data_IF_042966417667
#
_entry.id   IF_042966417667
#
_cell.length_a   1.000
_cell.length_b   1.000
_cell.length_c   1.000
_cell.angle_alpha   90.00
_cell.angle_beta   90.00
_cell.angle_gamma   90.00
#
_symmetry.space_group_name_H-M   'P 1'
#
loop_
_entity.id
_entity.type
_entity.pdbx_description
1 polymer ?
#
# COMPACT_ATOMS: atom_id res chain seq x y z
N UNK A 1 1.25 -16.91 8.30
CA UNK A 1 1.11 -15.94 7.49
C UNK A 1 -0.01 -14.65 6.86
N UNK A 2 -1.11 -15.19 6.66
CA UNK A 2 -2.08 -14.35 6.77
C UNK A 2 -2.07 -13.48 7.72
N UNK A 3 -2.55 -13.57 8.75
CA UNK A 3 -2.10 -12.57 10.21
C UNK A 3 -1.40 -12.25 10.01
N UNK A 4 -0.10 -12.16 10.05
CA UNK A 4 0.89 -10.90 9.46
C UNK A 4 1.42 -10.75 8.63
N UNK A 5 1.72 -11.63 7.39
CA UNK A 5 2.15 -10.38 6.20
C UNK A 5 0.61 -9.76 5.23
N UNK A 6 -0.61 -10.51 5.55
CA UNK A 6 -1.49 -9.79 4.90
C UNK A 6 -2.56 -8.94 6.26
N UNK A 7 -1.94 -8.35 7.23
CA UNK A 7 -2.54 -7.62 7.91
C UNK A 7 -3.96 -8.52 8.87
N UNK A 8 -3.77 -9.67 8.78
CA UNK A 8 -5.24 -10.20 10.01
C UNK A 8 -5.39 -9.91 10.86
N UNK A 9 -4.48 -9.76 11.76
CA UNK A 9 -4.62 -9.16 13.51
C UNK A 9 -4.70 -7.64 13.09
N UNK A 10 -5.19 -7.15 12.55
CA UNK A 10 -5.52 -5.61 12.70
C UNK A 10 -4.78 -4.70 14.29
N UNK A 11 -5.26 -5.43 15.67
CA UNK A 11 -4.75 -5.04 16.22
C UNK A 11 -3.58 -4.43 16.67
N UNK A 12 -3.01 -5.60 16.08
CA UNK A 12 -1.46 -5.79 16.58
C UNK A 12 -0.65 -4.81 15.50
N UNK A 13 -1.18 -4.72 14.60
CA UNK A 13 -0.30 -3.68 13.57
C UNK A 13 -1.01 -1.89 13.87
N UNK A 14 -1.89 -2.14 14.68
CA UNK A 14 -2.69 -0.52 14.93
C UNK A 14 -1.52 -0.61 15.97
N UNK A 15 -1.09 -0.99 17.26
CA UNK A 15 -0.47 -0.69 18.26
C UNK A 15 1.05 -0.56 17.83
N UNK A 16 1.58 -1.40 16.99
CA UNK A 16 3.27 -1.96 16.21
C UNK A 16 3.11 0.02 15.52
N UNK A 17 1.90 0.22 14.81
CA UNK A 17 1.93 1.60 13.68
C UNK A 17 2.32 2.82 15.14
N UNK A 18 1.51 2.87 16.10
CA UNK A 18 1.70 3.68 17.27
C UNK A 18 3.20 3.70 17.54
N UNK A 19 3.60 2.21 18.04
CA UNK A 19 4.78 2.55 18.45
C UNK A 19 5.90 3.06 17.58
N UNK A 20 5.82 2.68 16.42
CA UNK A 20 7.09 2.78 15.13
C UNK A 20 6.78 3.38 13.85
N UNK A 21 5.66 4.25 14.16
CA UNK A 21 5.54 5.73 12.91
C UNK A 21 6.75 6.84 13.28
N UNK A 22 7.09 7.31 14.23
CA UNK A 22 8.35 8.19 14.11
C UNK A 22 8.88 7.67 14.06
N UNK A 23 9.73 6.50 13.88
CA UNK A 23 10.93 6.07 13.69
C UNK A 23 11.23 5.34 11.68
N UNK A 24 9.78 5.10 11.33
CA UNK A 24 9.39 5.04 10.10
C UNK A 24 9.83 6.12 9.15
N UNK A 25 9.42 7.23 9.61
CA UNK A 25 9.24 8.23 9.39
C UNK A 25 10.59 9.06 8.91
N UNK A 26 11.53 8.51 9.26
CA UNK A 26 12.74 9.15 9.48
C UNK A 26 13.49 8.08 8.49
N UNK A 27 14.50 8.38 7.79
CA UNK A 27 15.57 7.51 7.05
C UNK A 27 16.23 6.56 8.17
N UNK A 28 16.16 5.27 7.65
CA UNK A 28 16.89 3.83 8.46
C UNK A 28 18.43 3.94 8.98
N UNK A 29 18.27 4.00 10.06
CA UNK A 29 19.39 4.17 10.60
C UNK A 29 19.90 2.64 11.33
N UNK A 30 21.44 2.26 11.43
CA UNK A 30 21.82 0.93 12.18
C UNK A 30 21.07 0.47 13.46
N UNK A 31 20.26 1.15 14.21
CA UNK A 31 19.44 0.74 15.00
C UNK A 31 18.22 0.56 15.10
N UNK A 32 17.97 0.88 13.52
CA UNK A 32 16.62 0.63 13.09
C UNK A 32 15.71 -0.83 13.42
N UNK A 33 16.20 -1.52 12.47
CA UNK A 33 15.80 -2.95 12.86
C UNK A 33 16.18 -3.61 13.85
N UNK A 34 16.34 -3.17 15.53
CA UNK A 34 16.34 -3.85 16.21
C UNK A 34 15.60 -3.21 17.15
N UNK A 35 15.47 -1.76 16.93
CA UNK A 35 14.35 -0.82 17.51
C UNK A 35 12.52 -0.91 17.29
N UNK A 36 12.84 -1.67 15.95
CA UNK A 36 11.45 -2.13 15.47
C UNK A 36 11.38 -3.34 15.68
N UNK A 37 12.46 -4.30 15.42
CA UNK A 37 11.79 -5.44 16.69
C UNK A 37 11.31 -5.45 18.13
N UNK A 38 12.28 -4.39 18.82
CA UNK A 38 11.93 -4.57 20.25
C UNK A 38 10.44 -3.97 20.14
N UNK A 39 10.11 -2.80 19.29
CA UNK A 39 8.62 -2.24 19.32
C UNK A 39 7.45 -3.21 18.78
N UNK A 40 7.77 -4.27 18.13
CA UNK A 40 6.97 -5.28 17.47
C UNK A 40 6.74 -6.29 18.83
N UNK A 41 7.81 -6.71 19.78
CA UNK A 41 7.73 -7.60 20.88
C UNK A 41 6.66 -6.96 21.71
N UNK A 42 6.67 -5.56 22.09
CA UNK A 42 6.18 -4.55 22.90
C UNK A 42 4.84 -4.41 22.67
N UNK A 43 4.55 -4.39 21.00
CA UNK A 43 2.94 -4.41 20.54
C UNK A 43 2.31 -6.12 20.84
N UNK A 44 2.98 -6.94 20.30
CA UNK A 44 3.16 -8.54 20.52
C UNK A 44 2.53 -8.58 22.11
N UNK A 45 3.24 -8.02 23.37
CA UNK A 45 2.77 -8.02 24.42
C UNK A 45 1.50 -7.03 24.88
N UNK A 46 1.42 -6.02 24.45
CA UNK A 46 0.06 -5.10 24.53
C UNK A 46 -1.22 -5.91 24.45
N UNK A 47 -1.19 -6.89 23.30
CA UNK A 47 -2.34 -7.49 22.88
C UNK A 47 -2.72 -8.83 23.47
N UNK A 48 -1.56 -9.22 24.51
CA UNK A 48 -1.68 -10.54 24.88
C UNK A 48 -0.93 -11.70 24.12
N UNK A 49 -0.50 -11.45 22.81
CA UNK A 49 -0.21 -12.56 22.55
C UNK A 49 1.65 -13.10 22.29
N UNK A 50 1.97 -12.07 23.77
CA UNK A 50 3.54 -12.57 24.51
C UNK A 50 3.91 -14.11 24.59
N UNK A 51 3.01 -15.00 24.43
CA UNK A 51 2.65 -16.34 24.87
C UNK A 51 2.75 -17.10 23.23
N UNK A 52 2.60 -16.73 22.59
CA UNK A 52 2.65 -17.45 21.05
C UNK A 52 3.75 -17.99 20.28
N UNK A 53 4.51 -18.93 20.44
CA UNK A 53 5.55 -19.19 19.76
C UNK A 53 5.28 -18.82 18.17
N UNK A 54 4.49 -18.82 17.58
CA UNK A 54 4.76 -17.81 16.25
C UNK A 54 5.24 -16.59 16.31
N UNK A 55 4.98 -15.71 17.21
CA UNK A 55 5.66 -14.32 17.33
C UNK A 55 7.02 -14.35 17.24
N UNK A 56 8.00 -15.13 18.10
CA UNK A 56 9.36 -15.63 18.20
C UNK A 56 9.75 -15.56 16.61
N UNK A 57 8.66 -16.39 15.80
CA UNK A 57 9.20 -16.48 14.42
C UNK A 57 9.13 -15.27 13.49
N UNK A 58 8.98 -14.24 13.70
CA UNK A 58 8.44 -12.86 13.20
C UNK A 58 9.79 -12.09 13.80
N UNK A 59 10.53 -11.52 12.52
CA UNK A 59 11.91 -10.38 12.54
C UNK A 59 11.18 -9.47 11.36
N UNK A 60 11.65 -8.06 11.80
CA UNK A 60 11.42 -7.07 11.01
C UNK A 60 13.00 -6.99 10.26
N UNK A 61 13.20 -6.82 9.33
CA UNK A 61 14.81 -6.50 8.85
C UNK A 61 14.67 -4.66 8.18
N UNK A 62 15.06 -3.82 8.77
CA UNK A 62 15.29 -2.14 7.89
C UNK A 62 16.85 -2.54 7.40
N UNK A 63 16.79 -2.71 6.09
CA UNK A 63 18.32 -2.56 5.54
C UNK A 63 18.56 -0.73 5.73
N UNK A 64 20.02 -0.87 6.45
CA UNK A 64 20.58 0.87 6.33
C UNK A 64 20.83 0.81 5.23
N UNK A 65 20.77 1.43 3.83
CA UNK A 65 21.36 1.98 3.08
C UNK A 65 22.25 2.93 3.24
N UNK A 66 23.34 3.27 3.19
CA UNK A 66 24.54 4.26 3.42
C UNK A 66 24.02 5.29 2.31
N UNK A 67 24.01 6.35 2.59
CA UNK A 67 23.80 7.65 1.86
C UNK A 67 24.84 7.52 1.24
N UNK A 68 24.48 7.70 -0.39
CA UNK A 68 26.17 7.50 -1.12
C UNK A 68 26.90 9.32 -1.04
N UNK A 69 27.42 9.38 -0.21
CA UNK A 69 27.65 10.97 0.13
C UNK A 69 29.23 10.79 -0.19
N UNK A 70 30.26 9.86 0.24
CA UNK A 70 31.60 9.37 0.20
C UNK A 70 32.20 8.64 -0.78
N UNK A 71 31.50 8.92 -2.26
CA UNK A 71 32.22 8.12 -3.50
C UNK A 71 31.94 9.02 -4.55
N UNK A 72 32.36 10.47 -5.00
CA UNK A 72 33.14 11.21 -5.69
C UNK A 72 32.53 12.67 -5.80
N UNK A 73 33.85 13.38 -5.53
CA UNK A 73 33.60 14.84 -5.65
C UNK A 73 33.88 15.30 -6.94
N UNK A 74 33.45 14.53 -7.89
CA UNK A 74 33.91 15.03 -9.76
C UNK A 74 32.80 14.37 -9.99
N UNK A 75 30.88 14.73 -10.63
CA UNK A 75 30.64 15.02 -11.36
C UNK A 75 29.48 15.84 -11.84
N UNK A 76 29.56 16.89 -12.71
CA UNK A 76 28.37 17.90 -12.88
C UNK A 76 26.95 17.37 -12.67
N UNK A 77 26.15 18.15 -12.02
CA UNK A 77 24.76 18.44 -12.81
C UNK A 77 23.73 17.13 -12.85
N UNK A 78 22.43 17.26 -12.61
CA UNK A 78 21.31 16.65 -12.97
C UNK A 78 21.40 15.21 -12.84
N UNK A 79 21.11 14.54 -11.46
CA UNK A 79 20.28 13.23 -10.78
C UNK A 79 19.73 13.60 -9.88
N UNK A 80 18.44 14.37 -9.53
CA UNK A 80 17.42 14.12 -8.44
C UNK A 80 16.86 12.89 -8.19
N UNK A 81 17.53 12.15 -8.14
CA UNK A 81 16.91 10.82 -7.77
C UNK A 81 17.49 10.24 -6.42
N UNK A 82 18.18 10.78 -5.71
CA UNK A 82 18.22 10.44 -4.28
C UNK A 82 16.88 10.48 -3.40
N UNK A 83 16.38 9.12 -3.63
CA UNK A 83 15.19 8.84 -2.83
C UNK A 83 15.88 8.51 -1.91
N UNK A 84 15.88 9.33 -0.62
CA UNK A 84 16.33 8.53 0.67
C UNK A 84 15.19 7.40 0.97
N UNK A 85 15.18 6.44 0.84
CA UNK A 85 13.76 5.58 1.01
C UNK A 85 13.65 5.41 2.60
N UNK A 86 12.39 6.03 2.17
CA UNK A 86 11.75 5.93 3.80
C UNK A 86 12.02 4.45 4.75
N UNK A 87 11.85 4.41 5.45
CA UNK A 87 11.83 3.03 6.28
C UNK A 87 10.58 2.60 5.97
N UNK A 88 9.54 2.94 5.70
CA UNK A 88 8.27 2.52 5.21
C UNK A 88 8.09 1.82 3.96
N UNK A 89 9.48 1.77 3.15
CA UNK A 89 9.50 1.27 1.82
C UNK A 89 10.85 0.38 2.07
N UNK A 90 11.48 0.21 2.88
CA UNK A 90 12.39 -0.66 3.11
C UNK A 90 12.42 -1.64 3.88
N UNK A 91 10.78 -1.50 4.76
CA UNK A 91 10.93 -2.79 5.72
C UNK A 91 10.06 -3.74 5.22
N UNK A 92 11.22 -4.85 5.72
CA UNK A 92 11.11 -6.22 5.17
C UNK A 92 10.51 -6.68 6.65
N UNK A 93 9.64 -7.82 6.46
CA UNK A 93 9.19 -9.09 7.15
C UNK A 93 9.47 -10.18 7.16
N UNK A 94 10.69 -10.97 7.96
CA UNK A 94 11.15 -12.10 8.11
C UNK A 94 10.27 -13.01 8.70
N UNK A 95 10.36 -14.19 8.43
CA UNK A 95 9.72 -15.46 8.98
C UNK A 95 10.87 -16.60 8.80
N UNK A 96 11.18 -16.92 10.33
CA UNK A 96 11.56 -18.11 9.75
C UNK A 96 11.47 -19.97 9.77
N UNK A 97 10.95 -20.02 8.33
CA UNK A 97 10.96 -21.71 8.46
C UNK A 97 11.33 -22.36 9.14
N UNK A 98 10.86 -23.69 9.76
CA UNK A 98 11.32 -25.09 9.76
C UNK A 98 11.04 -25.87 9.11
N UNK A 99 11.96 -26.39 8.06
CA UNK A 99 11.61 -27.39 7.28
C UNK A 99 10.79 -28.70 7.46
N UNK A 100 9.45 -29.08 6.40
CA UNK A 100 10.11 -28.97 4.84
C UNK A 100 9.44 -27.67 4.11
N UNK A 101 8.72 -26.77 5.30
CA UNK A 101 7.93 -25.96 5.32
C UNK A 101 8.37 -24.54 3.84
N UNK A 102 9.65 -24.43 4.18
CA UNK A 102 10.84 -23.55 3.40
C UNK A 102 10.68 -23.85 1.80
N UNK A 103 10.23 -24.78 1.31
CA UNK A 103 10.00 -25.51 0.04
C UNK A 103 8.89 -24.70 -0.66
N UNK A 104 8.24 -24.34 0.23
CA UNK A 104 6.67 -23.87 -0.29
C UNK A 104 6.85 -21.83 -0.29
N UNK A 105 7.85 -21.49 0.94
CA UNK A 105 7.80 -20.59 1.01
C UNK A 105 9.87 -20.04 0.83
N UNK A 106 9.50 -20.52 -0.58
CA UNK A 106 10.87 -20.22 -0.93
C UNK A 106 11.17 -18.01 -0.97
N UNK A 107 12.40 -17.70 -0.81
CA UNK A 107 12.65 -16.38 -0.87
C UNK A 107 12.03 -15.44 -1.73
N UNK A 108 11.96 -15.89 -3.12
CA UNK A 108 10.92 -15.06 -3.72
C UNK A 108 9.96 -15.02 -4.30
N UNK A 109 8.87 -16.04 -3.09
CA UNK A 109 7.63 -15.78 -2.68
C UNK A 109 7.62 -14.51 -1.37
N UNK A 110 8.45 -14.77 -0.57
CA UNK A 110 8.69 -13.73 0.16
C UNK A 110 8.57 -12.48 0.51
N UNK A 111 9.85 -12.57 -0.79
CA UNK A 111 9.39 -11.03 -1.45
C UNK A 111 8.33 -10.47 -2.00
N UNK A 112 7.73 -11.00 -2.61
CA UNK A 112 6.45 -11.06 -3.19
C UNK A 112 5.66 -10.40 -2.22
N UNK A 113 5.14 -11.90 -0.92
CA UNK A 113 4.27 -11.23 0.20
C UNK A 113 4.79 -9.55 0.91
N UNK A 114 6.25 -9.73 0.71
CA UNK A 114 6.09 -8.40 0.98
C UNK A 114 5.98 -6.88 0.46
N UNK A 115 5.92 -7.31 -0.52
CA UNK A 115 5.52 -6.02 -1.21
C UNK A 115 3.93 -5.63 -1.37
N UNK A 116 3.53 -6.90 -1.19
CA UNK A 116 1.84 -6.79 -0.74
C UNK A 116 1.88 -6.09 0.55
N UNK A 117 2.47 -6.79 1.53
CA UNK A 117 2.63 -6.39 3.14
C UNK A 117 3.39 -4.78 3.08
N UNK A 118 3.66 -4.01 2.81
CA UNK A 118 4.64 -2.82 2.59
C UNK A 118 3.35 -1.95 2.20
N UNK A 119 2.60 -2.13 1.06
CA UNK A 119 1.10 -1.38 0.84
C UNK A 119 0.27 -1.08 1.77
N UNK A 120 -0.15 -2.54 2.19
CA UNK A 120 -1.15 -2.76 3.05
C UNK A 120 -0.61 -1.83 4.79
N UNK A 121 0.63 -1.76 5.04
CA UNK A 121 1.24 -1.10 6.22
C UNK A 121 0.97 0.47 5.68
N UNK A 122 1.51 0.86 5.03
CA UNK A 122 1.13 1.97 4.32
C UNK A 122 -0.23 2.86 4.16
N UNK A 123 -1.10 1.78 3.72
CA UNK A 123 -2.63 2.41 3.50
C UNK A 123 -2.71 2.35 5.29
N UNK A 124 -2.59 1.36 6.07
CA UNK A 124 -2.91 1.92 7.02
C UNK A 124 -2.51 2.54 8.03
N UNK A 125 -1.28 2.77 7.92
CA UNK A 125 -0.77 4.13 8.72
C UNK A 125 -1.47 5.17 7.96
N UNK A 126 -1.52 5.86 6.55
CA UNK A 126 -1.98 6.51 5.92
C UNK A 126 -3.96 6.89 6.88
N UNK A 127 -4.54 5.58 7.08
CA UNK A 127 -5.33 5.54 7.58
C UNK A 127 -5.48 6.28 9.34
N UNK A 128 -4.86 5.52 10.13
CA UNK A 128 -4.24 5.92 11.24
C UNK A 128 -3.95 7.20 11.59
N UNK A 129 -3.08 7.88 10.62
CA UNK A 129 -2.62 9.27 10.80
C UNK A 129 -3.73 9.94 10.82
N UNK A 130 -4.95 9.81 9.51
CA UNK A 130 -6.17 10.49 9.31
C UNK A 130 -7.06 10.50 10.82
N UNK A 131 -7.11 9.81 10.91
CA UNK A 131 -7.86 9.24 12.32
C UNK A 131 -7.46 10.00 13.50
N UNK A 132 -6.13 10.02 13.55
CA UNK A 132 -5.24 11.04 14.78
C UNK A 132 -5.81 12.51 14.71
N UNK A 133 -5.42 12.56 13.37
CA UNK A 133 -5.98 13.94 13.27
C UNK A 133 -7.09 14.52 13.13
N UNK A 134 -7.90 13.58 13.25
CA UNK A 134 -9.83 13.86 13.23
C UNK A 134 -10.18 14.30 14.77
N UNK A 135 -8.78 13.53 15.48
CA UNK A 135 -9.28 13.99 17.34
C UNK A 135 -8.94 15.77 17.58
N UNK A 136 -8.00 16.13 16.65
CA UNK A 136 -8.03 17.49 16.52
C UNK A 136 -8.45 18.46 16.01
N UNK A 137 -8.90 17.86 15.03
CA UNK A 137 -9.78 18.86 13.75
C UNK A 137 -11.46 18.69 14.38
N UNK A 138 -11.62 17.91 15.15
CA UNK A 138 -13.21 17.59 15.17
C UNK A 138 -13.79 18.68 16.56
N UNK A 139 -12.87 19.08 17.37
CA UNK A 139 -12.44 20.31 18.24
C UNK A 139 -12.60 21.78 17.61
N UNK A 140 -12.23 21.91 16.06
CA UNK A 140 -12.29 23.19 15.00
C UNK A 140 -13.19 23.21 14.64
N UNK A 141 -13.98 24.54 14.21
CA UNK A 141 -15.20 24.64 14.17
C UNK A 141 -14.57 24.82 12.28
N UNK A 142 -13.96 24.63 11.52
CA UNK A 142 -12.94 24.76 10.03
C UNK A 142 -14.20 23.85 9.46
N UNK A 143 -14.84 24.09 8.62
CA UNK A 143 -15.72 23.81 7.70
C UNK A 143 -14.74 22.83 6.22
N UNK A 144 -14.14 23.66 5.98
CA UNK A 144 -13.22 23.19 5.10
C UNK A 144 -11.97 22.10 5.43
N UNK A 145 -11.63 22.10 6.41
CA UNK A 145 -10.27 21.61 6.85
C UNK A 145 -11.29 19.61 6.99
N UNK A 146 -12.42 19.94 8.04
CA UNK A 146 -13.54 18.69 7.94
C UNK A 146 -13.88 18.12 6.88
N UNK A 147 -14.12 19.04 6.04
CA UNK A 147 -14.56 18.37 4.17
C UNK A 147 -13.83 17.67 3.64
N UNK A 148 -12.14 17.95 3.49
CA UNK A 148 -11.00 17.42 2.59
C UNK A 148 -10.78 16.53 3.55
N UNK A 149 -10.39 16.18 4.79
CA UNK A 149 -10.41 15.21 5.57
C UNK A 149 -11.15 14.21 5.73
N UNK A 150 -12.64 14.36 5.78
CA UNK A 150 -14.30 13.44 5.12
C UNK A 150 -13.43 12.80 3.87
N UNK A 151 -13.23 13.35 2.81
CA UNK A 151 -12.98 13.40 1.58
C UNK A 151 -11.42 12.06 1.53
N UNK A 152 -10.75 12.30 1.85
CA UNK A 152 -9.51 11.71 2.43
C UNK A 152 -9.94 10.26 2.57
N UNK A 153 -10.62 10.72 3.89
CA UNK A 153 -10.63 9.59 4.75
C UNK A 153 -11.83 8.26 4.03
N UNK A 154 -12.63 8.89 3.44
CA UNK A 154 -14.01 8.52 2.55
C UNK A 154 -12.80 6.94 1.79
N UNK A 155 -11.83 7.98 0.44
CA UNK A 155 -11.23 7.33 -0.27
C UNK A 155 -10.63 6.14 0.52
N UNK A 156 -9.55 6.29 1.61
CA UNK A 156 -9.00 5.19 1.78
C UNK A 156 -9.67 4.39 2.73
N UNK A 157 -10.70 4.37 3.07
CA UNK A 157 -11.50 3.22 4.11
C UNK A 157 -11.94 2.55 2.71
N UNK A 158 -12.47 3.37 1.67
CA UNK A 158 -12.87 2.11 0.64
C UNK A 158 -11.91 1.52 -0.25
N UNK A 159 -10.59 2.10 -0.59
CA UNK A 159 -9.51 1.61 -0.92
C UNK A 159 -9.17 0.48 0.12
N UNK A 160 -9.01 0.31 1.37
CA UNK A 160 -8.92 -0.94 2.11
C UNK A 160 -9.32 -1.79 2.13
N UNK A 161 -10.83 -1.41 2.09
CA UNK A 161 -11.84 -2.47 2.45
C UNK A 161 -11.75 -2.70 0.94
N UNK A 162 -11.58 -2.80 -0.18
CA UNK A 162 -11.23 -3.17 -1.77
C UNK A 162 -10.35 -4.42 -1.30
N UNK A 163 -9.13 -4.09 -0.83
CA UNK A 163 -7.90 -4.70 -0.67
C UNK A 163 -8.10 -5.76 0.20
N UNK A 164 -8.81 -5.72 1.45
CA UNK A 164 -9.31 -6.86 2.28
C UNK A 164 -10.00 -7.68 2.03
N UNK A 165 -11.53 -7.15 1.71
CA UNK A 165 -12.51 -8.04 1.25
C UNK A 165 -12.46 -8.86 0.26
N UNK A 166 -12.50 -8.01 -1.30
CA UNK A 166 -12.69 -8.45 -2.54
C UNK A 166 -11.09 -8.95 -3.33
N UNK A 167 -9.96 -8.45 -2.68
CA UNK A 167 -8.92 -9.12 -3.79
C UNK A 167 -8.58 -10.38 -2.28
N UNK A 168 -8.09 -9.58 -1.23
CA UNK A 168 -7.58 -10.87 0.10
C UNK A 168 -8.15 -11.59 0.06
N UNK A 169 -9.50 -11.67 0.77
CA UNK A 169 -10.82 -12.84 1.33
C UNK A 169 -11.13 -13.43 0.31
N UNK A 170 -11.17 -12.99 -0.66
CA UNK A 170 -11.97 -13.87 -1.91
C UNK A 170 -10.69 -14.80 -2.54
N UNK A 171 -9.43 -14.44 -2.32
CA UNK A 171 -8.27 -15.00 -3.62
C UNK A 171 -7.81 -16.21 -2.22
N UNK A 172 -8.15 -15.61 -0.82
CA UNK A 172 -7.46 -16.70 0.08
C UNK A 172 -8.49 -17.78 0.23
N UNK A 173 -10.09 -17.68 0.00
CA UNK A 173 -10.95 -19.00 0.31
C UNK A 173 -10.61 -19.51 -0.63
N UNK A 174 -10.75 -18.94 -2.14
CA UNK A 174 -9.89 -19.88 -3.35
C UNK A 174 -8.80 -20.59 -3.36
N UNK A 175 -7.79 -20.56 -2.55
CA UNK A 175 -6.66 -20.82 -1.93
C UNK A 175 -6.82 -21.79 -0.91
N UNK A 176 -7.56 -21.47 0.40
CA UNK A 176 -7.89 -22.85 1.11
C UNK A 176 -8.99 -23.59 0.66
N UNK A 177 -10.11 -23.49 -0.51
CA UNK A 177 -10.53 -24.40 -0.64
C UNK A 177 -9.93 -25.35 -1.62
N UNK A 178 -8.82 -24.96 -2.37
CA UNK A 178 -7.17 -25.62 -3.59
C UNK A 178 -6.94 -26.33 -2.51
N UNK A 179 -6.44 -26.31 -0.83
CA UNK A 179 -5.69 -26.71 -0.39
C UNK A 179 -6.71 -28.26 0.11
N UNK A 180 -7.59 -27.84 0.95
CA UNK A 180 -8.66 -28.71 1.35
C UNK A 180 -9.08 -29.93 -0.27
N UNK A 181 -9.01 -29.56 -1.27
CA UNK A 181 -9.55 -30.15 -2.16
C UNK A 181 -8.06 -31.39 -2.59
N UNK A 182 -6.74 -30.53 -2.88
CA UNK A 182 -5.25 -31.31 -3.13
C UNK A 182 -4.57 -32.70 -2.66
N UNK A 183 -4.49 -33.38 -2.46
CA UNK A 183 -3.44 -34.26 -1.60
C UNK A 183 -2.10 -34.59 -2.54
N UNK A 184 -1.89 -33.24 -3.66
CA UNK A 184 -0.45 -33.08 -4.61
C UNK A 184 0.02 -31.69 -3.94
N UNK A 185 1.32 -32.42 -3.39
CA UNK A 185 2.23 -30.90 -3.09
C UNK A 185 2.40 -29.90 -4.48
N UNK A 186 2.69 -30.19 -5.76
CA UNK A 186 2.93 -29.89 -7.06
C UNK A 186 1.50 -28.50 -7.08
N UNK A 187 0.38 -29.57 -7.21
CA UNK A 187 -0.68 -28.56 -7.46
C UNK A 187 -1.32 -27.81 -6.40
N UNK A 188 -0.86 -28.09 -5.41
CA UNK A 188 -0.39 -26.55 -3.92
C UNK A 188 0.06 -25.92 -4.08
N UNK A 189 1.33 -25.97 -4.77
CA UNK A 189 2.71 -25.17 -4.66
C UNK A 189 2.07 -24.26 -5.86
N UNK A 190 1.29 -24.45 -7.01
CA UNK A 190 1.10 -23.82 -8.06
C UNK A 190 0.16 -22.98 -7.59
N UNK A 191 -1.10 -23.54 -6.92
CA UNK A 191 -2.62 -22.47 -6.25
C UNK A 191 -1.85 -21.50 -5.54
N UNK A 192 -0.86 -21.98 -5.01
CA UNK A 192 -0.09 -20.44 -4.01
C UNK A 192 0.35 -19.87 -4.72
N UNK A 193 1.01 -20.05 -5.98
CA UNK A 193 1.93 -19.12 -6.58
C UNK A 193 0.95 -18.28 -7.52
N UNK A 194 -0.48 -19.03 -7.66
CA UNK A 194 -1.52 -18.38 -8.83
C UNK A 194 -2.01 -17.42 -7.65
N UNK A 195 -2.39 -17.95 -6.10
CA UNK A 195 -3.27 -16.63 -5.29
C UNK A 195 -2.34 -15.80 -4.98
N UNK A 196 -0.72 -15.84 -5.23
CA UNK A 196 0.00 -15.00 -5.06
C UNK A 196 0.11 -13.53 -6.29
N UNK A 197 0.12 -14.37 -7.67
CA UNK A 197 -0.12 -13.72 -8.36
C UNK A 197 -1.37 -12.65 -8.56
N UNK A 198 -2.21 -13.55 -8.69
CA UNK A 198 -3.56 -13.19 -8.32
C UNK A 198 -4.32 -11.85 -7.58
N UNK A 199 -3.29 -12.34 -5.63
CA UNK A 199 -3.58 -10.58 -5.29
C UNK A 199 -2.35 -9.28 -5.56
N UNK A 200 -1.35 -9.91 -6.13
CA UNK A 200 -0.40 -8.68 -6.93
C UNK A 200 -1.04 -8.00 -7.96
N UNK A 201 -1.02 -8.71 -8.55
CA UNK A 201 -1.90 -8.04 -10.17
C UNK A 201 -3.47 -7.29 -9.67
N UNK A 202 -4.27 -7.81 -8.64
CA UNK A 202 -5.19 -7.38 -8.25
C UNK A 202 -5.33 -5.61 -7.39
N UNK A 203 -3.98 -5.69 -6.96
CA UNK A 203 -3.68 -4.88 -5.99
C UNK A 203 -2.99 -4.03 -6.55
N UNK A 204 -2.74 -3.59 -8.06
CA UNK A 204 -2.00 -2.99 -8.92
C UNK A 204 -0.26 -2.80 -9.19
N UNK A 205 0.28 -4.06 -8.39
CA UNK A 205 1.59 -4.12 -7.81
C UNK A 205 2.55 -4.59 -9.18
N UNK A 206 1.20 -5.33 -9.90
CA UNK A 206 1.79 -5.88 -11.38
C UNK A 206 1.63 -5.42 -12.34
N UNK A 207 2.22 -5.26 -13.46
CA UNK A 207 1.24 -4.69 -14.75
C UNK A 207 1.67 -6.20 -15.77
N UNK A 208 0.60 -7.01 -15.65
CA UNK A 208 0.88 -7.69 -16.78
C UNK A 208 0.25 -7.45 -18.33
N UNK A 209 1.81 -6.91 -18.59
CA UNK A 209 1.93 -6.43 -20.47
C UNK A 209 1.99 -8.18 -20.85
N UNK A 210 0.82 -8.77 -20.99
CA UNK A 210 0.51 -10.03 -22.13
C UNK A 210 0.85 -9.03 -23.68
N UNK A 211 2.19 -8.91 -23.97
CA UNK A 211 2.71 -8.70 -25.25
C UNK A 211 3.17 -9.46 -25.05
N UNK A 212 2.80 -11.20 -25.95
CA UNK A 212 3.68 -12.35 -27.06
C UNK A 212 4.29 -11.27 -27.98
N UNK A 213 5.45 -11.03 -27.32
CA UNK A 213 6.51 -10.85 -28.81
C UNK A 213 7.11 -12.09 -28.65
N UNK A 214 6.47 -12.78 -29.63
CA UNK A 214 7.75 -14.14 -30.67
C UNK A 214 8.83 -13.16 -30.95
N UNK A 215 9.78 -13.67 -30.77
CA UNK A 215 11.49 -13.63 -31.36
C UNK A 215 11.90 -12.78 -31.42
N UNK A 216 13.46 -12.66 -30.68
CA UNK A 216 14.24 -11.72 -30.93
C UNK A 216 15.05 -11.92 -29.64
N UNK A 217 16.36 -12.92 -29.68
CA UNK A 217 18.10 -13.28 -28.62
C UNK A 217 18.11 -11.55 -28.82
N UNK A 218 17.85 -11.18 -27.11
CA UNK A 218 18.90 -10.09 -26.57
C UNK A 218 19.84 -10.21 -25.78
N UNK A 219 20.40 -10.31 -25.07
CA UNK A 219 20.98 -10.18 -23.62
C UNK A 219 21.29 -8.94 -23.53
N UNK A 220 20.11 -8.36 -22.75
CA UNK A 220 20.38 -6.85 -21.76
C UNK A 220 19.79 -6.47 -20.64
N UNK A 221 20.29 -6.80 -19.60
CA UNK A 221 19.59 -6.09 -18.49
C UNK A 221 19.20 -4.82 -18.12
N UNK A 222 17.85 -4.89 -18.27
CA UNK A 222 16.63 -4.00 -18.43
C UNK A 222 15.33 -4.08 -17.31
N UNK A 223 15.56 -4.36 -16.10
CA UNK A 223 14.71 -4.07 -15.28
C UNK A 223 13.61 -2.97 -15.83
N UNK A 224 12.68 -3.05 -16.98
CA UNK A 224 11.67 -2.30 -16.85
C UNK A 224 10.21 -2.36 -16.37
N UNK A 225 10.89 -1.50 -15.09
CA UNK A 225 10.02 -0.92 -14.49
C UNK A 225 8.63 -0.43 -14.63
N UNK A 226 7.96 -1.09 -15.59
CA UNK A 226 6.55 -0.53 -15.86
C UNK A 226 5.55 -0.43 -14.62
N UNK A 227 5.67 0.19 -14.06
CA UNK A 227 4.95 0.91 -13.00
C UNK A 227 3.71 1.29 -13.12
N UNK A 228 2.80 0.18 -12.38
CA UNK A 228 1.28 0.61 -12.91
C UNK A 228 0.92 1.75 -12.47
N UNK A 229 -0.08 2.82 -13.77
CA UNK A 229 0.12 4.21 -13.47
C UNK A 229 -1.48 4.22 -12.52
N UNK A 230 -2.13 3.30 -12.24
CA UNK A 230 -2.90 3.05 -11.02
C UNK A 230 -2.38 3.16 -10.06
N UNK A 231 -0.90 2.48 -9.85
CA UNK A 231 -0.56 2.45 -8.22
C UNK A 231 0.34 3.97 -7.92
N UNK A 232 1.09 4.18 -9.01
CA UNK A 232 1.69 5.31 -9.12
C UNK A 232 0.77 6.46 -8.46
N UNK A 233 -0.54 6.47 -8.69
CA UNK A 233 -1.61 7.79 -8.64
C UNK A 233 -2.10 7.21 -6.99
N UNK A 234 -2.12 5.75 -6.85
CA UNK A 234 -2.69 5.44 -4.96
C UNK A 234 -1.44 5.45 -4.31
N UNK A 235 -0.32 5.43 -5.16
CA UNK A 235 0.82 6.26 -4.21
C UNK A 235 0.87 7.53 -3.94
N UNK A 236 0.78 8.28 -5.08
CA UNK A 236 0.52 10.04 -4.79
C UNK A 236 -0.91 10.29 -3.77
N UNK A 237 -1.89 9.77 -4.00
CA UNK A 237 -3.16 9.85 -2.83
C UNK A 237 -2.13 9.80 -1.76
N UNK A 238 -1.64 8.69 -1.41
CA UNK A 238 -1.25 8.55 0.20
C UNK A 238 -0.47 9.51 0.45
N UNK A 239 0.58 10.12 -0.59
CA UNK A 239 1.65 11.46 0.06
C UNK A 239 0.82 12.53 -0.17
N UNK A 240 -0.20 12.75 -1.13
CA UNK A 240 -1.25 13.77 -0.54
C UNK A 240 -2.02 13.78 1.03
N UNK A 241 -2.04 12.69 1.82
CA UNK A 241 -2.84 11.92 3.20
C UNK A 241 -1.46 12.73 4.01
N UNK A 242 -0.45 12.05 3.40
CA UNK A 242 0.43 12.52 4.73
C UNK A 242 1.19 13.78 4.64
N UNK A 243 0.96 14.62 3.69
CA UNK A 243 1.00 16.24 3.35
C UNK A 243 -0.26 16.72 4.28
N UNK A 244 -1.37 16.28 4.06
CA UNK A 244 -2.43 16.78 5.03
C UNK A 244 -1.92 16.80 6.25
N UNK A 245 -1.36 15.91 6.73
CA UNK A 245 -1.15 14.71 7.89
C UNK A 245 -0.03 16.28 8.86
N UNK A 246 0.75 16.33 7.86
CA UNK A 246 2.08 17.21 8.22
C UNK A 246 1.66 18.53 8.85
N UNK A 247 0.63 19.19 7.75
CA UNK A 247 0.44 20.38 7.44
C UNK A 247 -0.16 20.67 9.03
N UNK A 248 -1.04 20.15 9.49
CA UNK A 248 -1.32 20.44 10.97
C UNK A 248 -0.43 20.62 12.37
N UNK A 249 1.10 20.50 11.73
CA UNK A 249 2.21 20.91 13.07
C UNK A 249 2.57 22.24 12.33
N UNK A 250 2.05 22.89 11.29
CA UNK A 250 3.12 24.44 10.80
C UNK A 250 1.97 24.75 10.53
N UNK A 251 0.74 25.04 10.18
CA UNK A 251 -0.03 25.85 10.14
C UNK A 251 -0.40 27.24 11.37
N UNK A 252 0.65 27.90 11.73
CA UNK A 252 0.14 29.05 12.77
C UNK A 252 -1.11 30.26 12.06
N UNK A 253 -0.77 30.28 10.77
CA UNK A 253 -1.32 31.37 10.52
C UNK A 253 -2.87 30.94 9.55
N UNK A 254 -3.74 31.20 9.82
CA UNK A 254 -5.05 30.88 9.35
C UNK A 254 -5.31 31.66 7.58
N UNK A 255 -4.89 32.38 6.80
CA UNK A 255 -4.79 32.63 5.24
C UNK A 255 -3.79 31.42 4.67
N UNK A 256 -2.49 31.54 4.96
CA UNK A 256 -1.51 30.30 4.60
C UNK A 256 -2.48 28.80 5.04
N UNK A 257 -2.89 28.94 6.08
CA UNK A 257 -4.26 27.47 6.17
C UNK A 257 -4.85 27.58 4.94
N UNK A 258 -5.45 28.46 4.65
CA UNK A 258 -6.86 28.30 3.18
C UNK A 258 -6.60 28.12 2.28
N UNK A 259 -5.30 28.99 2.13
CA UNK A 259 -4.64 28.01 0.79
C UNK A 259 -3.88 26.99 0.50
N UNK A 260 -3.71 26.50 1.56
CA UNK A 260 -2.92 24.93 1.43
C UNK A 260 -4.29 23.97 1.66
N UNK A 261 -5.09 24.20 2.18
CA UNK A 261 -6.30 23.62 1.89
C UNK A 261 -6.94 23.38 0.63
N UNK A 262 -6.90 24.71 0.02
CA UNK A 262 -7.41 24.59 -1.47
C UNK A 262 -6.40 23.89 -2.37
N UNK A 263 -5.14 23.94 -2.10
CA UNK A 263 -4.30 23.43 -2.97
C UNK A 263 -3.80 21.70 -2.83
N UNK A 264 -4.46 21.62 -1.47
CA UNK A 264 -4.81 19.87 -1.30
C UNK A 264 -6.10 19.20 -1.75
N UNK A 265 -7.49 20.06 -1.83
CA UNK A 265 -8.45 19.77 -2.43
C UNK A 265 -8.45 20.07 -4.22
N UNK A 266 -7.67 20.76 -4.28
CA UNK A 266 -7.71 20.71 -6.41
C UNK A 266 -6.62 19.58 -6.44
N UNK A 267 -5.49 19.38 -5.67
CA UNK A 267 -4.60 18.13 -6.60
C UNK A 267 -5.31 16.64 -5.69
N UNK A 268 -6.19 16.94 -4.91
CA UNK A 268 -7.13 15.19 -4.53
C UNK A 268 -8.11 15.57 -5.42
N UNK A 269 -8.48 16.23 -6.11
CA UNK A 269 -9.77 16.26 -7.28
C UNK A 269 -9.08 15.85 -8.38
N UNK A 270 -7.85 16.71 -8.97
CA UNK A 270 -7.10 15.74 -9.79
C UNK A 270 -7.12 14.53 -10.27
N UNK A 271 -6.09 13.86 -8.84
CA UNK A 271 -5.89 12.98 -8.93
C UNK A 271 -6.78 11.76 -8.51
N UNK A 272 -8.01 11.96 -8.25
CA UNK A 272 -9.21 11.02 -8.35
C UNK A 272 -9.70 11.45 -9.48
N UNK A 273 -9.75 11.94 -9.97
CA UNK A 273 -10.16 12.42 -11.80
C UNK A 273 -9.25 10.98 -12.55
N UNK A 274 -7.57 11.38 -12.40
CA UNK A 274 -6.91 10.55 -13.12
C UNK A 274 -7.26 9.16 -13.12
N UNK A 275 -7.05 8.85 -11.68
CA UNK A 275 -7.69 7.71 -10.90
C UNK A 275 -8.62 6.57 -11.67
N UNK A 276 -9.53 7.89 -11.63
CA UNK A 276 -11.43 7.30 -12.47
C UNK A 276 -10.97 6.98 -13.79
N UNK A 277 -10.44 7.85 -14.61
CA UNK A 277 -9.97 7.95 -15.87
C UNK A 277 -9.18 6.60 -16.06
N UNK A 278 -8.35 6.39 -15.67
CA UNK A 278 -7.34 5.10 -15.69
C UNK A 278 -8.07 3.90 -15.29
N UNK A 279 -8.93 4.02 -13.92
CA UNK A 279 -9.45 3.02 -13.92
C UNK A 279 -10.80 2.36 -15.14
N UNK A 280 -10.79 3.40 -15.93
CA UNK A 280 -12.08 3.25 -17.01
C UNK A 280 -11.55 2.56 -18.30
N UNK A 281 -9.97 3.42 -18.28
CA UNK A 281 -9.33 2.98 -19.62
C UNK A 281 -8.88 1.37 -18.88
N UNK A 282 -9.01 1.08 -18.31
CA UNK A 282 -8.15 -0.02 -18.04
C UNK A 282 -9.20 -1.72 -17.98
N UNK A 283 -10.75 -0.97 -17.75
CA UNK A 283 -11.90 -1.89 -17.42
C UNK A 283 -11.74 -2.66 -18.71
N UNK A 284 -11.07 -2.20 -20.28
CA UNK A 284 -11.31 -3.05 -21.30
C UNK A 284 -9.96 -3.94 -21.35
N UNK A 285 -9.59 -3.97 -20.50
CA UNK A 285 -8.33 -5.69 -20.08
C UNK A 285 -8.84 -6.36 -19.38
N UNK A 286 -8.03 -7.18 -19.34
CA UNK A 286 -8.12 -8.58 -18.74
C UNK A 286 -8.32 -8.61 -16.67
N UNK A 287 -7.84 -7.56 -16.13
CA UNK A 287 -7.95 -7.20 -15.15
C UNK A 287 -9.30 -6.23 -14.77
N UNK A 288 -9.97 -5.68 -15.91
CA UNK A 288 -11.42 -5.02 -16.01
C UNK A 288 -12.49 -5.45 -14.46
N UNK A 289 -12.54 -6.47 -15.07
CA UNK A 289 -13.49 -6.94 -14.12
C UNK A 289 -13.51 -6.58 -12.20
N UNK A 290 -12.23 -6.55 -12.21
CA UNK A 290 -12.14 -6.78 -10.37
C UNK A 290 -11.81 -4.50 -10.44
N UNK A 291 -11.13 -3.96 -11.51
CA UNK A 291 -10.74 -2.26 -11.89
C UNK A 291 -12.37 -2.16 -11.66
N UNK A 292 -13.41 -2.64 -11.99
CA UNK A 292 -14.71 -2.71 -12.02
C UNK A 292 -15.44 -2.48 -10.66
N UNK A 293 -15.45 -3.21 -10.11
CA UNK A 293 -15.61 -3.42 -8.50
C UNK A 293 -14.66 -2.68 -7.64
N UNK A 294 -13.86 -2.31 -7.67
CA UNK A 294 -12.93 -1.14 -6.99
C UNK A 294 -13.82 0.07 -7.29
N UNK A 295 -13.73 0.39 -9.04
CA UNK A 295 -14.43 1.60 -9.59
C UNK A 295 -16.19 1.42 -8.81
N UNK A 296 -17.21 1.07 -8.54
CA UNK A 296 -18.75 0.76 -8.08
C UNK A 296 -18.51 0.81 -6.67
N UNK A 297 -17.13 0.45 -6.03
CA UNK A 297 -17.25 0.71 -4.45
C UNK A 297 -17.22 2.35 -4.54
N UNK A 298 -15.86 2.64 -4.69
CA UNK A 298 -15.46 3.90 -5.01
C UNK A 298 -16.64 5.10 -5.22
N UNK A 299 -17.32 4.64 -6.64
CA UNK A 299 -18.27 5.94 -6.75
C UNK A 299 -19.80 5.27 -6.19
N UNK A 300 -20.03 4.12 -4.94
CA UNK A 300 -20.90 3.77 -4.73
C UNK A 300 -22.27 4.62 -4.63
N UNK A 301 -22.00 6.01 -4.21
CA UNK A 301 -22.98 6.92 -4.18
C UNK A 301 -22.48 8.20 -4.98
N UNK A 302 -22.06 8.23 -6.22
CA UNK A 302 -21.73 9.43 -7.48
C UNK A 302 -21.12 10.27 -6.77
N UNK A 303 -20.25 10.07 -5.53
CA UNK A 303 -19.88 10.44 -4.38
C UNK A 303 -18.38 11.12 -5.42
N UNK A 304 -17.36 10.22 -5.69
CA UNK A 304 -16.16 10.52 -6.75
C UNK A 304 -16.67 11.41 -8.30
N UNK A 305 -18.06 11.03 -8.57
CA UNK A 305 -18.25 11.49 -9.89
C UNK A 305 -19.09 12.69 -9.91
N UNK A 306 -19.34 13.26 -9.10
CA UNK A 306 -19.89 14.17 -8.63
C UNK A 306 -18.86 15.24 -8.37
N UNK A 307 -18.12 14.77 -7.74
CA UNK A 307 -16.79 15.79 -7.04
C UNK A 307 -15.85 16.31 -8.26
N UNK A 308 -15.53 15.38 -9.25
CA UNK A 308 -14.97 15.18 -9.97
C UNK A 308 -15.52 15.49 -11.24
N UNK A 309 -16.60 16.33 -11.47
CA UNK A 309 -17.41 17.05 -12.44
C UNK A 309 -17.07 16.19 -13.67
N UNK A 310 -17.35 14.77 -13.83
CA UNK A 310 -17.64 13.52 -14.48
C UNK A 310 -19.05 12.99 -14.84
N UNK A 311 -20.19 14.02 -14.23
CA UNK A 311 -21.39 13.50 -14.20
C UNK A 311 -22.07 13.06 -15.49
N UNK A 312 -21.62 13.49 -16.59
CA UNK A 312 -21.37 13.45 -17.95
C UNK A 312 -21.07 12.09 -18.71
N UNK A 313 -20.08 11.72 -18.15
CA UNK A 313 -19.62 10.77 -19.06
C UNK A 313 -19.16 9.14 -18.35
N UNK A 314 -19.12 9.28 -17.24
CA UNK A 314 -19.13 7.81 -16.29
C UNK A 314 -21.05 6.76 -16.47
N UNK A 315 -21.90 8.08 -16.30
CA UNK A 315 -23.27 7.47 -16.40
C UNK A 315 -23.66 6.54 -18.23
N UNK A 316 -22.68 7.38 -18.95
CA UNK A 316 -23.29 6.36 -20.13
C UNK A 316 -22.18 5.23 -20.52
N UNK A 317 -21.04 5.60 -19.53
CA UNK A 317 -20.27 4.41 -19.64
C UNK A 317 -20.61 3.10 -18.68
N UNK A 318 -21.19 3.09 -17.56
CA UNK A 318 -21.86 2.13 -16.69
C UNK A 318 -23.03 1.74 -17.33
N UNK A 319 -23.56 2.03 -18.31
CA UNK A 319 -24.54 1.77 -19.06
C UNK A 319 -24.15 0.91 -19.97
N UNK A 320 -22.72 0.27 -21.04
CA UNK A 320 -22.78 -0.86 -21.18
C UNK A 320 -21.46 -1.76 -20.85
#
# INVERSE_FOLDING_TARGET
MKDFYLLGRGELFLELLRLTAHMLDKPTTRTSTRDMNHAFQLAARAVFLSNSADIEKFSFELPYIKPIADATANSSLDDDSSVVADGWSTIILKYDFKWPLHLLFAPEVLARYNDMFRLLLRIKKTQHDLHALWKTYKQTRRFAVCQLHNKLMFLMDNLQHYLQADVLESNFSRLMDAVNKTNDFEKLKAAHATFLADILSRSFLTTTTSERSEGGDSSGDGVETITNPVFVNIMDLLKLCDSFCSMSEFASDREAEDYYIKGYSDRFNKLVKQLTQLLVCLRDRACGAYLARLLMRLDYNRWLSAEAELTRSLTHMLRC
#
